data_IF_514717113175
#
_entry.id   IF_514717113175
#
_cell.length_a   1.000
_cell.length_b   1.000
_cell.length_c   1.000
_cell.angle_alpha   90.00
_cell.angle_beta   90.00
_cell.angle_gamma   90.00
#
_symmetry.space_group_name_H-M   'P 1'
#
loop_
_entity.id
_entity.type
_entity.pdbx_description
1 polymer ?
#
# COMPACT_ATOMS: atom_id res chain seq x y z
N UNK A 1 -22.81 -17.20 -6.87
CA UNK A 1 -21.64 -18.10 -6.80
C UNK A 1 -20.61 -16.57 -6.19
N UNK A 2 -20.83 -16.92 -4.95
CA UNK A 2 -19.93 -15.87 -3.95
C UNK A 2 -19.17 -15.77 -4.40
N UNK A 3 -17.58 -14.52 -4.69
CA UNK A 3 -16.18 -14.67 -4.34
C UNK A 3 -15.87 -15.01 -2.82
N UNK A 4 -15.65 -16.12 -2.53
CA UNK A 4 -14.89 -16.24 -1.18
C UNK A 4 -13.53 -15.81 -1.57
N UNK A 5 -13.70 -14.32 -1.31
CA UNK A 5 -12.77 -13.53 -1.32
C UNK A 5 -11.49 -14.24 -0.15
N UNK A 6 -10.59 -14.71 -1.51
CA UNK A 6 -9.21 -15.01 -0.88
C UNK A 6 -8.30 -14.27 -0.13
N UNK A 7 -8.76 -14.29 1.37
CA UNK A 7 -8.23 -14.01 2.08
C UNK A 7 -6.60 -14.80 2.52
N UNK A 8 -5.80 -13.98 1.60
CA UNK A 8 -4.02 -15.01 1.75
C UNK A 8 -3.83 -14.05 2.83
N UNK A 9 -3.76 -15.29 4.03
CA UNK A 9 -2.67 -14.52 5.26
C UNK A 9 -1.58 -14.40 4.90
N UNK A 10 -0.79 -12.94 5.45
CA UNK A 10 0.67 -12.56 4.97
C UNK A 10 1.20 -13.47 5.66
N UNK A 11 2.29 -14.24 5.37
CA UNK A 11 3.75 -14.59 5.71
C UNK A 11 3.82 -13.61 6.37
N UNK A 12 4.74 -13.93 8.34
CA UNK A 12 4.93 -13.05 9.24
C UNK A 12 6.47 -12.41 8.30
N UNK A 13 7.45 -13.42 7.42
CA UNK A 13 8.33 -12.78 6.31
C UNK A 13 7.93 -11.72 5.38
N UNK A 14 6.99 -11.91 4.69
CA UNK A 14 6.65 -10.67 3.98
C UNK A 14 6.35 -9.67 4.56
N UNK A 15 5.19 -9.69 6.45
CA UNK A 15 5.20 -8.12 6.77
C UNK A 15 6.61 -7.51 7.09
N UNK A 16 7.53 -8.51 7.21
CA UNK A 16 8.97 -7.94 7.61
C UNK A 16 9.47 -7.37 6.53
N UNK A 17 9.23 -7.54 5.15
CA UNK A 17 9.93 -7.08 4.11
C UNK A 17 8.80 -6.10 3.98
N UNK A 18 7.37 -5.92 4.10
CA UNK A 18 6.60 -4.50 3.65
C UNK A 18 7.03 -3.40 5.02
N UNK A 19 7.44 -3.86 6.58
CA UNK A 19 7.73 -2.94 7.11
C UNK A 19 9.34 -2.27 6.72
N UNK A 20 10.74 -3.13 6.13
CA UNK A 20 11.67 -2.33 5.82
C UNK A 20 11.33 -1.59 4.47
N UNK A 21 10.79 -2.03 3.94
CA UNK A 21 10.65 -1.33 2.58
C UNK A 21 9.67 0.08 2.82
N UNK A 22 8.83 0.06 3.79
CA UNK A 22 7.88 1.32 4.13
C UNK A 22 9.06 2.13 5.01
N UNK A 23 9.49 1.64 5.25
CA UNK A 23 10.76 2.33 6.53
C UNK A 23 11.91 2.67 5.22
N UNK A 24 12.71 2.33 4.29
CA UNK A 24 13.27 2.95 3.64
C UNK A 24 12.07 4.13 2.61
N UNK A 25 10.79 3.60 2.23
CA UNK A 25 10.26 4.58 1.63
C UNK A 25 10.38 6.48 2.58
N UNK A 26 10.19 5.98 3.51
CA UNK A 26 10.21 7.48 4.60
C UNK A 26 11.28 7.94 5.33
N UNK A 27 12.34 7.44 4.53
CA UNK A 27 13.38 7.61 4.45
C UNK A 27 13.71 9.09 3.42
N UNK A 28 12.86 8.51 2.55
CA UNK A 28 12.77 9.57 1.51
C UNK A 28 12.06 10.97 1.67
N UNK A 29 12.48 11.79 1.75
CA UNK A 29 11.91 12.76 1.57
C UNK A 29 11.26 13.71 0.80
N UNK A 30 11.09 12.81 -0.29
CA UNK A 30 10.22 13.50 -1.45
C UNK A 30 8.53 12.51 -1.93
N UNK A 31 8.68 11.76 -1.04
CA UNK A 31 7.84 11.00 -1.18
C UNK A 31 6.61 11.14 0.31
N UNK A 32 5.74 11.81 -0.37
CA UNK A 32 4.84 12.19 1.00
C UNK A 32 4.26 10.84 1.75
N UNK A 33 4.54 10.78 3.24
CA UNK A 33 3.73 10.47 3.89
C UNK A 33 2.58 9.65 3.59
N UNK A 34 1.40 10.62 3.39
CA UNK A 34 0.34 10.21 2.80
C UNK A 34 0.50 8.69 1.93
N UNK A 35 0.99 9.12 1.00
CA UNK A 35 1.28 7.98 -0.38
C UNK A 35 2.46 6.39 0.87
N UNK A 36 2.78 7.06 1.48
CA UNK A 36 3.13 5.66 1.70
C UNK A 36 2.31 4.68 2.70
N UNK A 37 1.79 5.60 3.10
CA UNK A 37 0.56 5.00 4.31
C UNK A 37 -0.45 4.30 3.30
N UNK A 38 -0.86 4.83 2.68
CA UNK A 38 -2.20 3.91 1.58
C UNK A 38 -1.70 2.94 0.80
N UNK A 39 -0.39 2.92 0.26
CA UNK A 39 0.73 1.81 0.40
C UNK A 39 1.24 0.98 0.95
N UNK A 40 1.48 1.09 2.54
CA UNK A 40 1.31 0.30 3.70
C UNK A 40 -0.16 -0.19 3.32
N UNK A 41 -1.16 -0.21 3.61
CA UNK A 41 -2.21 -0.10 3.60
C UNK A 41 -2.83 -1.71 2.20
N UNK A 42 -2.32 -0.69 1.19
CA UNK A 42 -2.85 -1.85 -0.10
C UNK A 42 -1.64 -3.33 0.60
N UNK A 43 -0.71 -3.49 0.68
CA UNK A 43 0.68 -3.97 0.64
C UNK A 43 -0.36 -5.07 1.77
N UNK A 44 -0.89 -4.91 3.05
CA UNK A 44 -0.95 -4.92 4.22
C UNK A 44 -2.87 -5.48 3.61
N UNK A 45 -3.29 -6.36 2.97
CA UNK A 45 -4.15 -6.47 1.87
C UNK A 45 -4.05 -8.09 1.82
N UNK A 46 -2.59 -8.18 1.37
CA UNK A 46 -2.24 -9.66 1.25
C UNK A 46 -3.30 -10.03 -0.26
N UNK A 47 -3.54 -9.82 -0.93
CA UNK A 47 -3.75 -9.65 -2.18
C UNK A 47 -2.51 -8.83 -3.26
N UNK A 48 -2.61 -9.55 -4.91
CA UNK A 48 -1.85 -8.74 -5.13
C UNK A 48 -2.35 -7.59 -5.93
N UNK A 49 -2.21 -6.69 -5.44
CA UNK A 49 -2.38 -4.96 -5.96
C UNK A 49 -2.26 -4.85 -7.24
N UNK A 50 -3.60 -4.73 -8.09
CA UNK A 50 -3.76 -3.94 -9.87
C UNK A 50 -3.00 -2.82 -9.77
N UNK A 51 -2.42 -2.68 -11.24
CA UNK A 51 -1.45 -1.43 -11.56
C UNK A 51 -2.24 0.11 -11.06
N UNK A 52 -3.79 -0.31 -11.29
CA UNK A 52 -4.32 1.62 -10.68
C UNK A 52 -4.36 1.60 -9.46
N UNK A 53 -4.47 0.67 -8.34
CA UNK A 53 -5.11 0.48 -6.89
C UNK A 53 -3.08 1.36 -6.62
N UNK A 54 -2.15 0.93 -7.75
CA UNK A 54 -0.43 1.01 -6.90
C UNK A 54 -0.44 2.56 -7.45
N UNK A 55 -1.21 2.84 -8.51
CA UNK A 55 -0.88 4.49 -8.70
C UNK A 55 -2.12 5.58 -8.08
N UNK A 56 -2.70 4.71 -7.79
CA UNK A 56 -3.66 5.66 -6.92
C UNK A 56 -3.53 6.05 -5.99
N UNK A 57 -2.63 4.71 -4.69
CA UNK A 57 -2.43 4.97 -3.40
C UNK A 57 -0.73 6.00 -3.89
N UNK A 58 0.11 5.89 -4.09
CA UNK A 58 1.99 6.13 -4.53
C UNK A 58 1.20 8.39 -5.04
N UNK A 59 0.03 8.56 -6.18
CA UNK A 59 0.69 9.60 -6.83
C UNK A 59 -1.08 10.28 -6.89
N UNK A 60 -2.37 9.84 -6.02
CA UNK A 60 -3.62 10.37 -6.53
C UNK A 60 -4.17 10.71 -5.05
N UNK A 61 -3.96 10.22 -4.13
CA UNK A 61 -4.02 10.20 -2.67
C UNK A 61 -3.63 11.80 -2.42
N UNK A 62 -3.92 12.52 -3.43
CA UNK A 62 -3.55 14.19 -3.37
C UNK A 62 -5.18 14.73 -3.82
N UNK A 63 -6.12 13.69 -3.94
CA UNK A 63 -7.47 14.59 -4.54
C UNK A 63 -8.75 14.84 -3.52
N UNK A 64 -8.18 14.85 -2.38
CA UNK A 64 -8.75 15.35 -1.42
C UNK A 64 -8.36 16.52 -0.35
N UNK A 65 -8.20 17.53 -1.52
CA UNK A 65 -7.34 18.56 -0.68
C UNK A 65 -7.69 19.77 -1.76
N UNK A 66 -8.04 20.00 -2.55
CA UNK A 66 -8.53 21.50 -3.01
C UNK A 66 -9.94 21.89 -3.37
N UNK A 67 -10.92 21.91 -2.53
CA UNK A 67 -11.98 23.01 -2.71
C UNK A 67 -12.70 23.67 -0.96
#
# INVERSE_FOLDING_TARGET
>A
MSEEGNHIVIPQTVLQVIERFVAAMREDSEIPNDAINQFEILLRKGTVPKPDDIKTALFESQTEGEA
#
